data_IF_876887311732
#
_entry.id   IF_876887311732
#
_cell.length_a   1.000
_cell.length_b   1.000
_cell.length_c   1.000
_cell.angle_alpha   90.00
_cell.angle_beta   90.00
_cell.angle_gamma   90.00
#
_symmetry.space_group_name_H-M   'P 1'
#
loop_
_entity.id
_entity.type
_entity.pdbx_description
1 polymer ?
#
# COMPACT_ATOMS: atom_id res chain seq x y z
N UNK A 1 23.05 2.76 -13.34
CA UNK A 1 21.71 1.76 -12.25
C UNK A 1 20.49 2.25 -12.18
N UNK A 2 19.62 1.79 -13.28
CA UNK A 2 18.42 2.04 -11.86
C UNK A 2 18.49 1.71 -10.66
N UNK A 3 17.68 2.72 -10.10
CA UNK A 3 17.66 2.67 -8.71
C UNK A 3 16.10 1.52 -8.76
N UNK A 4 15.95 1.06 -7.63
CA UNK A 4 14.58 -0.10 -7.35
C UNK A 4 13.64 1.44 -6.96
N UNK A 5 12.56 0.84 -7.16
CA UNK A 5 10.95 1.64 -6.83
C UNK A 5 10.74 1.36 -5.17
N UNK A 6 10.56 2.28 -4.51
CA UNK A 6 10.00 2.02 -3.27
C UNK A 6 8.85 1.89 -2.76
N UNK A 7 8.66 0.84 -2.06
CA UNK A 7 7.15 0.63 -1.57
C UNK A 7 7.44 0.59 -0.02
N UNK A 8 6.06 1.16 0.50
CA UNK A 8 5.39 0.63 2.09
C UNK A 8 4.06 -0.21 1.66
N UNK A 9 4.52 -1.01 2.57
CA UNK A 9 3.16 -2.11 2.38
C UNK A 9 2.66 -2.12 4.10
N UNK A 10 1.65 -2.08 4.34
CA UNK A 10 0.92 -1.68 5.43
C UNK A 10 -0.14 -2.78 5.71
N UNK A 11 -0.01 -3.41 6.69
CA UNK A 11 -1.09 -5.01 7.05
C UNK A 11 -1.01 -5.49 7.97
N UNK A 12 -1.44 -5.77 8.92
CA UNK A 12 -1.94 -6.20 10.35
C UNK A 12 -1.95 -7.72 9.91
N UNK A 13 -1.56 -8.55 9.01
CA UNK A 13 -1.58 -9.51 9.49
C UNK A 13 0.30 -10.15 8.85
N UNK A 14 1.10 -10.69 9.82
CA UNK A 14 2.40 -10.62 9.94
C UNK A 14 2.64 -11.40 8.72
N UNK A 15 2.02 -12.58 8.46
CA UNK A 15 2.10 -13.90 7.18
C UNK A 15 1.93 -12.91 5.83
N UNK A 16 0.73 -12.24 5.84
CA UNK A 16 0.23 -11.26 4.44
C UNK A 16 1.99 -10.49 4.03
N UNK A 17 2.05 -9.70 5.14
CA UNK A 17 3.27 -8.71 5.28
C UNK A 17 4.48 -9.52 4.52
N UNK A 18 5.05 -10.87 5.04
CA UNK A 18 6.00 -11.97 4.91
C UNK A 18 5.90 -11.82 3.66
N UNK A 19 4.79 -12.65 3.01
CA UNK A 19 4.27 -13.03 1.98
C UNK A 19 4.53 -11.85 0.80
N UNK A 20 4.34 -11.03 0.59
CA UNK A 20 4.46 -9.59 -0.22
C UNK A 20 5.66 -9.43 0.06
N UNK A 21 6.74 -9.22 1.29
CA UNK A 21 7.45 -9.01 1.06
C UNK A 21 8.81 -9.84 0.38
N UNK A 22 8.60 -10.84 0.41
CA UNK A 22 9.33 -12.34 -0.16
C UNK A 22 9.28 -12.12 -1.82
N UNK A 23 8.21 -11.75 -1.99
CA UNK A 23 7.91 -12.26 -3.29
C UNK A 23 8.48 -10.53 -4.17
N UNK A 24 7.58 -9.22 -3.19
CA UNK A 24 8.22 -8.12 -3.99
C UNK A 24 9.56 -7.82 -3.75
N UNK A 25 10.42 -7.95 -2.59
CA UNK A 25 11.90 -7.48 -2.09
C UNK A 25 12.50 -7.86 -4.08
N UNK A 26 12.28 -8.91 -4.42
CA UNK A 26 13.16 -9.01 -5.36
C UNK A 26 13.16 -8.32 -6.47
N UNK A 27 12.50 -7.23 -6.59
CA UNK A 27 12.05 -6.36 -7.82
C UNK A 27 12.26 -5.02 -7.09
N UNK A 28 11.73 -5.06 -6.32
CA UNK A 28 11.60 -3.29 -4.88
C UNK A 28 12.39 -3.25 -3.84
N UNK A 29 12.83 -1.90 -3.60
CA UNK A 29 13.16 -1.57 -2.28
C UNK A 29 12.00 -1.72 -1.26
N UNK A 30 11.78 -2.83 -0.12
CA UNK A 30 10.17 -2.73 0.62
C UNK A 30 10.87 -2.67 1.66
N UNK A 31 9.42 -1.45 2.73
CA UNK A 31 9.44 -1.37 4.06
C UNK A 31 8.25 -1.75 4.33
N UNK A 32 7.81 -2.75 5.28
CA UNK A 32 6.95 -2.95 6.09
C UNK A 32 6.26 -2.65 7.25
N UNK A 33 5.35 -2.15 7.23
CA UNK A 33 4.33 -2.39 8.74
C UNK A 33 3.13 -2.66 9.29
N UNK A 34 3.19 -3.45 10.31
CA UNK A 34 1.72 -4.29 10.83
C UNK A 34 0.87 -3.33 11.60
N UNK A 35 1.18 -2.06 11.34
CA UNK A 35 -0.42 -1.29 11.61
C UNK A 35 -0.09 -0.15 11.14
N UNK A 36 -1.09 0.69 11.21
CA UNK A 36 -1.38 1.72 10.22
C UNK A 36 -0.29 3.04 11.09
N UNK A 37 -0.10 3.00 12.61
CA UNK A 37 0.54 4.07 13.02
C UNK A 37 1.90 3.69 12.64
N UNK A 38 2.31 2.52 12.43
CA UNK A 38 3.81 2.21 12.42
C UNK A 38 3.92 2.36 10.44
N UNK A 39 3.18 2.26 10.31
CA UNK A 39 2.91 2.44 8.61
C UNK A 39 3.14 3.97 8.49
N UNK A 40 2.67 5.09 8.66
CA UNK A 40 2.70 6.60 8.61
C UNK A 40 3.79 6.99 9.55
N UNK A 41 4.24 6.60 10.42
CA UNK A 41 5.17 6.83 10.93
C UNK A 41 6.95 6.75 10.03
N UNK A 42 6.66 5.43 9.38
CA UNK A 42 7.47 5.18 8.71
C UNK A 42 7.89 6.18 7.34
N UNK A 43 6.80 6.62 7.06
CA UNK A 43 6.01 7.50 5.94
C UNK A 43 6.81 8.94 6.04
N UNK A 44 6.61 9.71 7.14
CA UNK A 44 7.05 10.44 7.92
C UNK A 44 8.33 10.60 8.56
N UNK A 45 9.10 9.30 8.47
CA UNK A 45 10.30 9.20 8.71
C UNK A 45 11.37 8.96 7.58
N UNK A 46 10.59 8.76 6.07
CA UNK A 46 11.40 8.98 5.26
C UNK A 46 10.93 10.51 3.91
N UNK A 47 10.21 11.38 4.78
CA UNK A 47 9.72 12.62 4.73
C UNK A 47 8.77 11.90 3.45
N UNK A 48 7.97 11.35 2.94
CA UNK A 48 6.80 10.70 1.82
C UNK A 48 7.79 10.19 1.01
N UNK A 49 9.26 9.80 1.17
CA UNK A 49 10.15 9.07 -0.33
C UNK A 49 9.29 7.95 -0.54
N UNK A 50 8.13 7.52 -0.80
CA UNK A 50 7.76 5.81 -1.44
C UNK A 50 7.22 6.28 -3.17
N UNK A 51 7.68 5.14 -3.88
CA UNK A 51 7.40 5.56 -4.95
C UNK A 51 5.35 4.59 -5.40
N UNK A 52 5.42 4.34 -4.31
CA UNK A 52 3.75 3.37 -3.96
C UNK A 52 3.50 2.62 -2.69
N UNK A 53 2.18 2.48 -2.05
CA UNK A 53 2.19 2.56 -0.86
C UNK A 53 0.67 1.29 -0.79
N UNK A 54 1.01 0.23 -0.28
CA UNK A 54 -0.27 -0.91 -0.07
C UNK A 54 -0.48 -0.87 1.16
N UNK A 55 -1.55 -0.74 1.48
CA UNK A 55 -2.61 -0.46 2.57
C UNK A 55 -3.78 -1.83 2.90
N UNK A 56 -3.92 -2.34 3.88
CA UNK A 56 -5.24 -3.41 4.05
C UNK A 56 -6.04 -1.51 4.82
N UNK A 57 -7.22 -2.03 4.34
CA UNK A 57 -8.65 -1.36 4.68
C UNK A 57 -8.50 -1.46 6.29
N UNK A 58 -8.87 -2.64 6.62
CA UNK A 58 -9.14 -3.08 8.36
C UNK A 58 -8.18 -3.55 8.77
N UNK A 59 -7.33 -2.21 10.07
CA UNK A 59 -6.51 -2.48 11.18
C UNK A 59 -7.13 -2.24 12.32
N UNK A 60 -6.56 -2.55 13.30
CA UNK A 60 -7.36 -2.24 14.58
C UNK A 60 -6.70 -1.02 15.28
N UNK A 61 -5.64 -0.23 15.05
CA UNK A 61 -5.43 1.08 15.52
C UNK A 61 -5.64 2.43 14.73
N UNK A 62 -5.64 2.14 13.29
CA UNK A 62 -6.07 3.24 12.63
C UNK A 62 -6.16 2.68 11.25
N UNK A 63 -7.76 2.68 10.94
CA UNK A 63 -7.88 2.36 9.17
C UNK A 63 -7.45 2.40 8.04
N UNK A 64 -6.94 1.71 7.22
CA UNK A 64 -6.33 1.98 5.83
C UNK A 64 -6.80 2.80 5.14
N UNK A 65 -8.39 3.25 5.36
CA UNK A 65 -8.74 4.39 4.62
C UNK A 65 -8.61 5.98 5.22
N UNK A 66 -8.39 5.90 6.90
CA UNK A 66 -7.56 6.65 7.51
C UNK A 66 -5.90 7.11 7.05
N UNK A 67 -5.30 6.19 6.77
CA UNK A 67 -4.08 6.21 6.18
C UNK A 67 -3.77 6.82 4.78
N UNK A 68 -4.76 6.34 3.93
CA UNK A 68 -4.44 6.46 2.77
C UNK A 68 -5.15 7.95 2.48
N UNK A 69 -6.39 8.75 3.26
CA UNK A 69 -6.26 10.17 3.39
C UNK A 69 -5.51 10.87 3.60
N UNK A 70 -4.54 10.17 4.83
CA UNK A 70 -3.37 11.54 5.19
C UNK A 70 -2.39 11.50 4.47
N UNK A 71 -2.24 10.28 3.82
CA UNK A 71 -0.75 10.09 2.74
C UNK A 71 -1.22 11.03 1.06
N UNK A 72 -2.53 10.70 0.94
CA UNK A 72 -3.09 11.34 -0.13
C UNK A 72 -3.06 13.15 -0.38
N UNK A 73 -3.50 13.55 1.01
CA UNK A 73 -3.99 14.80 1.86
C UNK A 73 -2.18 15.45 1.55
N UNK A 74 -1.13 14.96 1.70
CA UNK A 74 0.48 15.56 2.12
C UNK A 74 0.58 15.19 0.49
N UNK A 75 0.72 14.00 -0.03
CA UNK A 75 1.57 13.51 -1.09
C UNK A 75 0.46 12.75 -2.17
N UNK A 76 -0.38 13.94 -2.74
CA UNK A 76 -1.36 13.33 -3.95
C UNK A 76 -0.79 12.89 -5.04
N UNK A 77 0.46 12.82 -5.28
CA UNK A 77 1.31 12.22 -6.54
C UNK A 77 1.02 10.66 -5.88
N UNK A 78 1.59 10.14 -5.25
CA UNK A 78 1.95 8.74 -5.12
C UNK A 78 0.90 7.79 -4.89
N UNK A 79 0.85 6.81 -5.38
CA UNK A 79 -0.04 5.77 -6.15
C UNK A 79 -0.33 4.99 -4.65
N UNK A 80 -1.93 4.57 -4.60
CA UNK A 80 -1.79 3.92 -3.43
C UNK A 80 -2.81 2.63 -3.64
N UNK A 81 -2.51 1.52 -3.35
CA UNK A 81 -3.60 0.48 -3.70
C UNK A 81 -4.00 -0.20 -2.11
N UNK A 82 -5.19 -0.03 -2.31
CA UNK A 82 -5.79 -0.71 -0.97
C UNK A 82 -6.55 -1.86 -0.89
N UNK A 83 -5.88 -2.54 0.01
CA UNK A 83 -6.97 -4.31 0.36
C UNK A 83 -7.42 -4.42 1.09
N UNK A 84 -8.48 -4.73 0.56
CA UNK A 84 -9.79 -5.78 1.58
C UNK A 84 -9.91 -6.53 1.33
N UNK A 85 -10.68 -7.24 2.23
CA UNK A 85 -10.90 -8.19 2.51
C UNK A 85 -12.22 -9.10 2.98
N UNK A 86 -12.89 -10.01 3.83
CA UNK A 86 -13.70 -10.50 3.58
C UNK A 86 -15.42 -9.94 4.46
N UNK A 87 -16.24 -9.92 3.46
CA UNK A 87 -17.71 -9.07 4.10
C UNK A 87 -18.02 -8.04 4.79
N UNK A 88 -16.91 -6.89 4.34
CA UNK A 88 -16.85 -5.51 4.76
C UNK A 88 -16.84 -4.92 2.90
N UNK A 89 -17.51 -3.73 2.77
CA UNK A 89 -17.39 -2.93 1.87
C UNK A 89 -16.60 -1.77 2.53
N UNK A 90 -15.58 -1.84 2.47
CA UNK A 90 -14.55 -0.65 2.86
C UNK A 90 -14.04 -0.17 1.25
N UNK A 91 -14.87 -0.73 0.83
CA UNK A 91 -13.99 0.18 -1.08
C UNK A 91 -14.42 1.27 -1.32
N UNK A 92 -15.42 1.24 -1.10
CA UNK A 92 -16.32 2.48 -1.57
C UNK A 92 -15.53 3.52 -0.90
N UNK A 93 -15.28 3.27 0.93
CA UNK A 93 -14.59 4.16 1.37
C UNK A 93 -13.09 4.28 0.67
N UNK A 94 -12.59 3.69 0.29
CA UNK A 94 -11.44 3.86 -0.18
C UNK A 94 -11.36 4.24 -1.33
N UNK A 95 -12.25 4.32 -2.22
CA UNK A 95 -11.86 5.05 -3.75
C UNK A 95 -12.35 6.55 -2.69
N UNK A 96 -13.24 6.86 -2.03
CA UNK A 96 -13.64 8.20 -1.45
C UNK A 96 -12.46 8.91 -0.66
N UNK A 97 -11.38 8.11 -0.32
CA UNK A 97 -10.24 8.26 0.20
C UNK A 97 -8.83 8.58 -0.97
N UNK A 98 -9.51 8.76 -2.27
CA UNK A 98 -8.49 9.11 -3.21
C UNK A 98 -7.36 7.55 -3.32
N UNK A 99 -7.81 6.19 -2.97
CA UNK A 99 -7.32 4.86 -3.55
C UNK A 99 -6.91 5.18 -4.99
N UNK A 100 -5.84 4.72 -5.63
CA UNK A 100 -5.97 4.88 -7.14
C UNK A 100 -6.16 3.29 -7.34
N UNK A 101 -6.16 2.35 -6.62
CA UNK A 101 -6.85 0.74 -6.97
C UNK A 101 -7.20 -0.13 -5.81
N UNK A 102 -8.13 -0.51 -5.77
CA UNK A 102 -8.73 -1.29 -4.77
C UNK A 102 -8.79 -2.81 -5.21
N UNK A 103 -7.89 -3.60 -4.35
CA UNK A 103 -7.94 -5.28 -4.61
C UNK A 103 -8.48 -5.71 -3.52
N UNK A 104 -9.30 -7.06 -3.94
CA UNK A 104 -9.67 -7.83 -2.89
C UNK A 104 -9.26 -9.40 -2.44
N UNK A 105 -8.90 -9.15 -1.15
CA UNK A 105 -8.74 -10.77 -1.06
C UNK A 105 -9.26 -11.47 -0.92
N UNK A 106 -9.04 -12.94 -1.65
CA UNK A 106 -7.40 -13.11 -2.07
C UNK A 106 -7.11 -12.70 -3.29
N UNK A 107 -5.59 -12.36 -3.77
CA UNK A 107 -5.35 -11.82 -5.10
C UNK A 107 -4.24 -12.76 -5.32
N UNK A 108 -3.63 -12.77 -6.30
CA UNK A 108 -2.62 -13.42 -6.96
C UNK A 108 -1.11 -12.71 -7.17
N UNK A 109 -0.34 -12.76 -6.20
CA UNK A 109 1.04 -11.58 -6.25
C UNK A 109 1.07 -11.35 -7.86
N UNK A 110 1.51 -12.50 -8.88
CA UNK A 110 1.59 -11.69 -10.04
C UNK A 110 0.33 -10.41 -10.27
N UNK A 111 -1.10 -10.57 -9.87
CA UNK A 111 -1.81 -9.44 -10.65
C UNK A 111 -1.58 -8.39 -9.98
N UNK A 112 -1.03 -8.37 -8.84
CA UNK A 112 -0.67 -7.22 -7.38
C UNK A 112 0.70 -6.44 -8.07
N UNK A 113 1.77 -7.46 -8.62
CA UNK A 113 2.63 -6.71 -9.95
C UNK A 113 2.42 -6.45 -10.30
N UNK A 114 1.73 -6.51 -11.28
CA UNK A 114 1.41 -6.09 -12.64
C UNK A 114 0.84 -4.81 -12.64
N UNK A 115 -0.11 -4.59 -11.47
CA UNK A 115 -1.01 -3.38 -10.99
C UNK A 115 -0.09 -2.23 -10.57
N UNK A 116 1.09 -3.06 -10.01
CA UNK A 116 2.26 -2.25 -8.95
C UNK A 116 3.06 -1.16 -10.46
N UNK A 117 3.32 -2.36 -11.56
CA UNK A 117 4.34 -1.59 -12.65
C UNK A 117 3.41 -0.56 -13.44
N UNK A 118 1.79 -0.99 -13.69
CA UNK A 118 1.07 -0.30 -14.31
C UNK A 118 0.85 1.18 -13.72
N UNK A 119 0.97 1.61 -12.22
CA UNK A 119 0.78 2.55 -11.55
C UNK A 119 2.21 3.49 -11.30
N UNK A 120 3.17 2.64 -11.58
CA UNK A 120 4.73 3.50 -11.65
C UNK A 120 5.06 3.52 -12.73
N UNK A 121 4.53 3.03 -13.79
CA UNK A 121 4.43 3.68 -15.48
C UNK A 121 4.01 4.54 -15.91
N UNK A 122 2.76 4.99 -15.05
CA UNK A 122 2.14 5.89 -15.42
C UNK A 122 2.37 7.27 -14.61
N UNK A 123 3.12 7.41 -13.53
CA UNK A 123 4.14 8.22 -13.00
C UNK A 123 5.02 8.69 -13.49
N UNK A 124 5.40 7.91 -14.26
CA UNK A 124 7.29 8.26 -15.03
C UNK A 124 6.65 8.63 -16.01
#
# INVERSE_FOLDING_TARGET
>A
MAKKHKLLIIDDSEETVAGLNSYLSNTYEVITATNGLDGLKYFEDHEGRFDLVITDLVMPDISGVGVISIIKKKYPGIPVIAITGWGEHPGALATEADADLVLDKPFELTDLDREINNLLGKGG
#
